data_IF_155565716471
#
_entry.id   IF_155565716471
#
_cell.length_a   1.000
_cell.length_b   1.000
_cell.length_c   1.000
_cell.angle_alpha   90.00
_cell.angle_beta   90.00
_cell.angle_gamma   90.00
#
_symmetry.space_group_name_H-M   'P 1'
#
loop_
_entity.id
_entity.type
_entity.pdbx_description
1 polymer ?
#
# COMPACT_ATOMS: atom_id res chain seq x y z
N UNK A 1 -13.04 24.24 -31.88
CA UNK A 1 -12.87 24.15 -30.73
C UNK A 1 -13.55 22.84 -29.34
N UNK A 2 -12.28 22.24 -29.36
CA UNK A 2 -12.51 21.03 -28.17
C UNK A 2 -12.20 21.18 -26.86
N UNK A 3 -13.24 21.48 -26.14
CA UNK A 3 -13.16 21.78 -24.58
C UNK A 3 -12.98 20.32 -24.02
N UNK A 4 -11.73 20.81 -23.49
CA UNK A 4 -11.50 19.59 -22.66
C UNK A 4 -11.35 19.85 -21.28
N UNK A 5 -12.77 19.29 -20.33
CA UNK A 5 -12.72 19.58 -18.84
C UNK A 5 -11.74 18.65 -18.08
N UNK A 6 -11.32 19.73 -17.20
CA UNK A 6 -9.81 19.12 -16.35
C UNK A 6 -10.85 18.57 -15.31
N UNK A 7 -10.18 16.86 -14.93
CA UNK A 7 -10.45 16.09 -14.35
C UNK A 7 -9.53 16.55 -12.64
N UNK A 8 -10.32 16.44 -11.65
CA UNK A 8 -9.69 17.09 -10.41
C UNK A 8 -8.64 16.10 -9.68
N UNK A 9 -7.56 15.96 -9.90
CA UNK A 9 -6.74 14.96 -9.38
C UNK A 9 -6.98 15.41 -7.64
N UNK A 10 -7.23 14.39 -6.89
CA UNK A 10 -7.22 14.92 -4.98
C UNK A 10 -5.71 15.01 -4.66
N UNK A 11 -5.97 16.50 -4.39
CA UNK A 11 -4.98 16.93 -3.81
C UNK A 11 -4.44 16.60 -2.32
N UNK A 12 -3.83 15.53 -2.27
CA UNK A 12 -3.45 14.88 -0.99
C UNK A 12 -2.29 16.33 -0.21
N UNK A 13 -3.09 16.05 1.03
CA UNK A 13 -2.29 17.31 1.48
C UNK A 13 -0.96 16.63 2.23
N UNK A 14 -0.09 17.73 2.37
CA UNK A 14 1.36 17.60 2.80
C UNK A 14 1.61 16.63 4.02
N UNK A 15 0.38 16.41 4.83
CA UNK A 15 0.18 15.70 6.20
C UNK A 15 0.43 14.22 6.04
N UNK A 16 -0.03 13.47 4.64
CA UNK A 16 0.02 12.16 4.78
C UNK A 16 1.32 12.18 3.61
N UNK A 17 2.12 12.76 3.01
CA UNK A 17 3.58 12.18 2.97
C UNK A 17 3.91 12.32 3.55
N UNK A 18 3.83 13.13 5.53
CA UNK A 18 4.92 13.15 6.78
C UNK A 18 4.43 12.30 7.04
N UNK A 19 3.42 11.13 7.04
CA UNK A 19 3.08 9.68 7.53
C UNK A 19 4.25 8.42 7.07
N UNK A 20 5.01 8.59 5.94
CA UNK A 20 5.94 7.67 5.51
C UNK A 20 7.28 7.77 6.48
N UNK A 21 7.50 9.16 6.74
CA UNK A 21 8.88 9.36 7.51
C UNK A 21 8.74 9.75 9.54
N UNK A 22 8.57 8.54 9.97
CA UNK A 22 8.64 9.17 11.08
C UNK A 22 10.15 10.36 11.56
N UNK A 23 9.50 11.22 11.62
CA UNK A 23 10.36 12.65 12.07
C UNK A 23 10.57 12.01 13.48
N UNK A 24 11.67 11.06 13.88
CA UNK A 24 11.99 11.07 15.20
C UNK A 24 13.39 11.69 15.79
N UNK A 25 13.50 12.77 15.19
CA UNK A 25 14.47 13.72 16.03
C UNK A 25 14.58 13.63 17.41
N UNK A 26 15.37 13.09 18.33
CA UNK A 26 15.81 13.13 19.55
C UNK A 26 15.73 13.03 20.59
N UNK A 27 15.01 11.54 21.02
CA UNK A 27 14.61 10.88 22.11
C UNK A 27 15.04 9.83 22.39
N UNK A 28 15.83 9.77 23.61
CA UNK A 28 16.44 8.08 23.70
C UNK A 28 15.43 6.93 23.89
N UNK A 29 15.84 5.88 23.09
CA UNK A 29 15.08 4.71 23.07
C UNK A 29 14.61 4.25 24.70
N UNK A 30 13.88 4.41 25.03
CA UNK A 30 12.79 3.53 26.79
C UNK A 30 13.02 2.48 26.10
N UNK A 31 13.44 1.67 26.41
CA UNK A 31 13.07 0.01 26.18
C UNK A 31 11.78 -0.33 27.06
N UNK A 32 10.81 -0.09 26.42
CA UNK A 32 9.43 -0.72 26.72
C UNK A 32 9.46 -2.63 26.77
N UNK A 33 9.25 -3.13 28.13
CA UNK A 33 9.00 -4.37 27.71
C UNK A 33 8.37 -4.71 27.38
N UNK A 34 8.08 -5.15 26.06
CA UNK A 34 7.35 -6.08 25.38
C UNK A 34 6.18 -7.29 26.62
N UNK A 35 5.44 -7.07 26.64
CA UNK A 35 4.15 -7.64 27.27
C UNK A 35 4.41 -9.37 26.43
N UNK A 36 4.59 -9.89 27.10
CA UNK A 36 4.65 -11.86 26.71
C UNK A 36 3.38 -11.93 26.93
N UNK A 37 2.32 -12.06 25.66
CA UNK A 37 1.04 -12.26 25.87
C UNK A 37 0.97 -13.89 26.23
N UNK A 38 0.18 -14.23 27.66
CA UNK A 38 -0.26 -16.05 27.51
C UNK A 38 -0.87 -16.11 26.14
N UNK A 39 -0.71 -16.92 25.58
CA UNK A 39 -2.02 -17.87 24.37
C UNK A 39 -2.55 -19.02 25.15
N UNK A 40 -3.88 -18.50 25.35
CA UNK A 40 -4.62 -19.25 25.43
C UNK A 40 -5.06 -20.13 24.36
N UNK A 41 -4.74 -21.53 24.55
CA UNK A 41 -5.24 -22.40 23.05
C UNK A 41 -6.52 -22.38 23.06
N UNK A 42 -7.02 -21.65 22.17
CA UNK A 42 -8.82 -21.94 21.11
C UNK A 42 -7.85 -22.12 19.79
N UNK A 43 -8.11 -23.28 19.24
CA UNK A 43 -8.06 -24.49 17.82
C UNK A 43 -8.90 -23.77 16.71
N UNK A 44 -8.40 -22.70 16.33
CA UNK A 44 -9.31 -22.23 15.01
C UNK A 44 -8.54 -22.82 14.09
N UNK A 45 -9.85 -23.25 13.24
CA UNK A 45 -9.48 -23.53 11.81
C UNK A 45 -8.71 -22.99 10.85
N UNK A 46 -7.48 -23.50 10.66
CA UNK A 46 -6.45 -22.63 9.46
C UNK A 46 -6.86 -23.19 8.26
N UNK A 47 -7.14 -21.97 8.12
CA UNK A 47 -6.88 -21.81 6.31
C UNK A 47 -5.83 -22.43 5.79
N UNK A 48 -6.11 -23.19 4.68
CA UNK A 48 -4.76 -24.07 3.63
C UNK A 48 -4.16 -22.73 2.76
N UNK A 49 -3.00 -22.60 3.71
CA UNK A 49 -2.31 -21.77 2.62
C UNK A 49 -2.23 -21.96 1.19
N UNK A 50 -2.18 -20.56 0.27
CA UNK A 50 -2.11 -20.75 -1.40
C UNK A 50 -1.10 -21.98 -1.69
N UNK A 51 0.39 -21.88 -1.04
CA UNK A 51 1.12 -22.13 -1.56
C UNK A 51 1.63 -23.72 -0.43
N UNK A 52 0.34 -24.38 0.29
CA UNK A 52 0.93 -25.01 0.83
C UNK A 52 0.79 -26.83 0.74
N UNK A 53 0.62 -26.88 -0.47
CA UNK A 53 -0.20 -27.76 -1.30
C UNK A 53 0.46 -29.60 -1.60
N UNK A 54 1.70 -28.92 -1.04
CA UNK A 54 3.10 -29.81 -1.22
C UNK A 54 3.86 -30.01 0.04
N UNK A 55 3.62 -30.04 1.30
CA UNK A 55 3.58 -29.94 1.93
C UNK A 55 3.45 -30.77 3.15
N UNK A 56 4.13 -31.97 3.66
CA UNK A 56 3.31 -32.84 4.79
C UNK A 56 3.69 -31.72 5.58
N UNK A 57 2.97 -32.08 6.66
CA UNK A 57 3.01 -31.24 8.20
C UNK A 57 2.65 -29.89 8.34
N UNK A 58 2.47 -29.32 9.62
CA UNK A 58 2.26 -27.91 9.82
C UNK A 58 3.42 -27.04 9.59
N UNK A 59 3.96 -26.00 9.16
CA UNK A 59 5.17 -25.09 8.73
C UNK A 59 5.12 -24.52 10.27
N UNK A 60 6.36 -24.61 10.31
CA UNK A 60 7.04 -23.65 12.02
C UNK A 60 6.75 -22.32 11.97
N UNK A 61 6.54 -22.19 13.08
CA UNK A 61 6.09 -20.52 13.39
C UNK A 61 7.32 -19.77 12.79
N UNK A 62 8.55 -19.89 12.69
CA UNK A 62 9.87 -19.21 12.20
C UNK A 62 9.57 -18.96 10.77
N UNK A 63 9.14 -20.28 9.93
CA UNK A 63 8.45 -19.87 8.71
C UNK A 63 7.49 -19.48 7.80
N UNK A 64 6.29 -19.04 9.38
CA UNK A 64 5.51 -18.19 8.78
C UNK A 64 5.83 -16.48 9.07
N UNK A 65 6.86 -16.18 10.30
CA UNK A 65 7.37 -14.92 10.59
C UNK A 65 8.03 -14.42 9.28
N UNK A 66 8.85 -15.73 8.62
CA UNK A 66 9.31 -15.12 7.90
C UNK A 66 9.03 -14.27 6.34
N UNK A 67 7.53 -15.20 6.08
CA UNK A 67 7.40 -15.34 5.09
C UNK A 67 6.18 -14.41 5.17
N UNK A 68 6.00 -13.27 6.12
CA UNK A 68 5.11 -12.61 5.96
C UNK A 68 5.62 -11.54 5.85
N UNK A 69 4.81 -10.61 5.00
CA UNK A 69 4.91 -8.75 4.21
C UNK A 69 4.43 -8.23 4.67
N UNK A 70 3.26 -8.27 5.59
CA UNK A 70 2.10 -7.49 5.68
C UNK A 70 2.56 -5.83 6.34
N UNK A 71 3.97 -6.07 7.07
CA UNK A 71 4.53 -5.06 7.59
C UNK A 71 5.09 -4.20 6.31
N UNK A 72 5.29 -4.47 4.93
CA UNK A 72 5.62 -3.63 3.82
C UNK A 72 4.56 -3.18 2.60
N UNK A 73 4.45 -4.53 2.63
CA UNK A 73 3.87 -4.56 1.35
C UNK A 73 2.37 -4.08 1.35
N UNK A 74 1.35 -4.08 2.95
CA UNK A 74 0.50 -3.02 2.73
C UNK A 74 0.34 -1.29 2.29
N UNK A 75 1.92 -1.00 1.71
CA UNK A 75 1.59 0.09 1.42
C UNK A 75 0.99 -0.13 -0.08
N UNK A 76 0.50 -1.14 -0.70
CA UNK A 76 0.51 -0.96 -2.06
C UNK A 76 -0.99 -1.60 -1.82
N UNK A 77 -1.64 -1.48 -0.61
CA UNK A 77 -3.49 -1.83 -0.72
C UNK A 77 -4.12 -0.91 -1.89
N UNK A 78 -3.66 -0.21 -2.06
CA UNK A 78 -4.48 1.22 -3.51
C UNK A 78 -4.70 0.15 -4.48
N UNK A 79 -3.68 -0.23 -5.08
CA UNK A 79 -2.99 -0.95 -6.50
C UNK A 79 -3.60 -2.43 -6.14
N UNK A 80 -3.22 -3.32 -4.99
CA UNK A 80 -4.34 -4.16 -5.19
C UNK A 80 -5.49 -4.13 -5.18
N UNK A 81 -6.30 -3.33 -4.65
CA UNK A 81 -7.50 -2.82 -4.89
C UNK A 81 -8.11 -2.63 -6.55
N UNK A 82 -7.14 -1.65 -6.83
CA UNK A 82 -7.40 -1.51 -8.23
C UNK A 82 -7.37 -2.52 -9.35
N UNK A 83 -6.27 -3.49 -9.33
CA UNK A 83 -6.16 -4.50 -9.87
C UNK A 83 -7.13 -5.51 -9.79
N UNK A 84 -7.55 -5.76 -8.66
CA UNK A 84 -8.62 -6.70 -8.15
C UNK A 84 -10.19 -6.41 -8.83
N UNK A 85 -10.12 -4.91 -9.22
CA UNK A 85 -11.51 -3.96 -9.66
C UNK A 85 -11.48 -4.45 -10.91
N UNK A 86 -10.32 -4.14 -12.04
CA UNK A 86 -9.94 -4.40 -13.01
C UNK A 86 -10.41 -5.77 -13.24
N UNK A 87 -10.07 -7.04 -13.29
CA UNK A 87 -9.79 -8.40 -12.51
C UNK A 87 -10.90 -8.89 -12.37
N UNK A 88 -11.72 -8.42 -11.71
CA UNK A 88 -13.59 -8.97 -11.45
C UNK A 88 -14.00 -8.38 -12.60
N UNK A 89 -13.69 -7.37 -13.46
CA UNK A 89 -14.43 -7.21 -14.60
C UNK A 89 -14.30 -7.87 -15.86
N UNK A 90 -13.42 -8.32 -15.79
CA UNK A 90 -12.50 -9.30 -16.78
C UNK A 90 -13.08 -10.79 -16.30
N UNK A 91 -13.04 -10.94 -15.27
CA UNK A 91 -13.86 -12.08 -15.07
C UNK A 91 -14.78 -12.42 -15.68
N UNK A 92 -16.35 -11.08 -14.96
CA UNK A 92 -17.81 -10.96 -15.77
C UNK A 92 -17.75 -10.86 -17.03
N UNK A 93 -16.81 -10.28 -17.91
CA UNK A 93 -16.26 -10.38 -19.63
C UNK A 93 -16.55 -11.59 -20.07
N UNK A 94 -15.49 -12.57 -19.39
CA UNK A 94 -15.59 -13.64 -19.85
C UNK A 94 -16.56 -14.94 -19.30
N UNK A 95 -17.70 -14.49 -18.49
CA UNK A 95 -18.53 -15.29 -17.96
C UNK A 95 -18.47 -15.80 -17.11
N UNK A 96 -17.09 -15.80 -16.27
CA UNK A 96 -16.94 -16.66 -14.90
C UNK A 96 -17.54 -15.60 -13.60
N UNK A 97 -17.73 -14.80 -14.06
CA UNK A 97 -18.83 -13.93 -12.82
C UNK A 97 -19.99 -13.43 -13.59
N UNK A 98 -21.38 -13.70 -12.75
CA UNK A 98 -22.42 -12.89 -13.29
C UNK A 98 -22.16 -11.59 -12.87
N UNK A 99 -23.20 -10.67 -13.99
CA UNK A 99 -23.88 -9.17 -13.43
C UNK A 99 -23.64 -8.58 -11.97
N UNK A 100 -24.40 -9.92 -11.09
CA UNK A 100 -24.88 -9.43 -9.64
C UNK A 100 -23.51 -9.51 -9.15
N UNK A 101 -22.89 -10.66 -9.56
CA UNK A 101 -21.10 -11.13 -8.49
C UNK A 101 -20.43 -10.04 -9.15
N UNK A 102 -20.20 -9.68 -9.63
CA UNK A 102 -19.61 -8.22 -10.72
C UNK A 102 -19.81 -6.94 -9.61
N UNK A 103 -20.69 -6.68 -9.45
CA UNK A 103 -21.30 -5.54 -8.35
C UNK A 103 -21.25 -5.96 -7.25
N UNK A 104 -21.34 -7.50 -6.45
CA UNK A 104 -21.40 -7.20 -5.25
C UNK A 104 -19.91 -7.52 -5.45
N UNK A 105 -19.00 -7.82 -5.61
CA UNK A 105 -17.35 -7.77 -5.57
C UNK A 105 -16.98 -6.51 -5.93
N UNK A 106 -17.62 -5.20 -6.67
CA UNK A 106 -17.37 -3.59 -6.60
C UNK A 106 -17.46 -3.08 -5.04
N UNK A 107 -19.09 -3.77 -4.58
CA UNK A 107 -19.05 -2.94 -3.52
C UNK A 107 -18.68 -3.32 -2.20
N UNK A 108 -17.79 -4.55 -2.33
CA UNK A 108 -17.06 -5.16 -1.35
C UNK A 108 -15.78 -4.17 -1.20
N UNK A 109 -15.23 -4.18 -2.95
CA UNK A 109 -14.39 -3.36 -2.78
C UNK A 109 -13.84 -1.94 -2.58
N UNK A 110 -15.37 -1.51 -2.45
CA UNK A 110 -14.95 -0.25 -2.01
C UNK A 110 -15.10 0.09 -0.70
N UNK A 111 -15.99 -1.42 0.13
CA UNK A 111 -16.08 -1.04 1.72
C UNK A 111 -14.41 -1.61 2.41
N UNK A 112 -13.85 -2.20 1.47
CA UNK A 112 -12.56 -2.32 1.88
C UNK A 112 -11.47 -1.26 1.77
N UNK A 113 -11.39 -0.40 0.74
CA UNK A 113 -10.83 0.74 0.42
C UNK A 113 -11.56 1.97 1.06
N UNK A 114 -12.50 1.50 1.59
CA UNK A 114 -13.37 2.66 2.70
C UNK A 114 -12.35 2.44 4.19
N UNK A 115 -12.48 1.00 4.88
CA UNK A 115 -11.73 0.59 6.36
C UNK A 115 -10.53 1.02 5.80
N UNK A 116 -9.42 0.73 4.78
CA UNK A 116 -8.10 1.39 4.60
C UNK A 116 -8.00 2.84 4.99
N UNK A 117 -8.92 3.32 3.82
CA UNK A 117 -8.51 5.11 4.09
C UNK A 117 -9.15 5.55 5.23
N UNK A 118 -9.78 4.51 6.51
CA UNK A 118 -10.33 5.02 7.93
C UNK A 118 -9.44 5.01 8.85
N UNK A 119 -8.08 4.15 8.22
CA UNK A 119 -7.41 3.29 9.33
C UNK A 119 -8.16 2.22 10.16
N UNK A 120 -9.31 1.57 9.62
CA UNK A 120 -10.15 0.84 10.35
C UNK A 120 -9.83 -0.98 9.97
N UNK A 121 -8.81 -0.83 8.88
CA UNK A 121 -8.66 -2.36 8.17
C UNK A 121 -8.12 -2.82 9.45
N UNK A 122 -8.38 -4.42 9.60
CA UNK A 122 -7.37 -5.14 10.32
C UNK A 122 -7.23 -6.15 10.32
N UNK A 123 -5.50 -6.67 10.29
CA UNK A 123 -4.78 -7.40 9.65
C UNK A 123 -4.87 -8.34 10.54
N UNK A 124 -4.74 -9.80 10.37
CA UNK A 124 -5.01 -10.98 11.53
C UNK A 124 -4.10 -11.40 10.83
N UNK A 125 -3.52 -12.47 11.80
CA UNK A 125 -2.25 -13.19 12.36
C UNK A 125 -1.91 -14.26 11.01
N UNK A 126 -3.32 -14.22 10.43
CA UNK A 126 -3.39 -15.19 9.03
C UNK A 126 -2.79 -14.72 7.82
N UNK A 127 -3.03 -13.44 7.95
CA UNK A 127 -2.54 -12.47 7.11
C UNK A 127 -1.19 -12.66 6.52
N UNK A 128 -0.30 -13.47 5.29
CA UNK A 128 0.58 -13.18 4.98
C UNK A 128 0.96 -12.34 4.15
N UNK A 129 0.31 -11.58 3.26
CA UNK A 129 0.56 -10.36 2.38
C UNK A 129 -0.56 -9.81 2.23
N UNK A 130 -0.48 -8.75 1.48
CA UNK A 130 -1.60 -7.34 1.13
C UNK A 130 -2.74 -8.09 1.04
N UNK A 131 -2.39 -9.14 -0.09
CA UNK A 131 -3.51 -10.02 -1.33
C UNK A 131 -3.99 -10.85 -0.67
N UNK A 132 -3.80 -11.68 0.04
CA UNK A 132 -4.11 -12.55 0.99
C UNK A 132 -5.07 -12.09 2.33
N UNK A 133 -4.76 -10.83 2.81
CA UNK A 133 -5.57 -9.66 3.66
C UNK A 133 -7.22 -9.23 3.03
N UNK A 134 -6.82 -8.97 1.50
CA UNK A 134 -7.79 -8.72 0.46
C UNK A 134 -8.69 -9.25 0.28
N UNK A 135 -7.68 -10.45 -0.38
CA UNK A 135 -8.70 -11.52 -0.65
C UNK A 135 -9.72 -12.64 0.42
N UNK A 136 -8.96 -12.57 1.62
CA UNK A 136 -9.89 -13.00 3.24
C UNK A 136 -10.91 -12.06 3.51
N UNK A 137 -10.40 -10.74 3.32
CA UNK A 137 -12.06 -9.62 3.53
C UNK A 137 -12.65 -9.51 2.15
N UNK A 138 -12.66 -9.82 1.04
CA UNK A 138 -13.38 -10.08 -0.03
C UNK A 138 -14.37 -11.46 0.51
N UNK A 139 -13.73 -12.14 0.25
CA UNK A 139 -14.41 -13.55 1.03
C UNK A 139 -15.56 -13.11 2.17
N UNK A 140 -14.87 -12.36 3.00
CA UNK A 140 -16.43 -12.23 3.96
C UNK A 140 -17.39 -11.57 3.56
N UNK A 141 -17.10 -10.67 2.73
CA UNK A 141 -18.45 -9.84 2.53
C UNK A 141 -18.85 -10.03 1.22
N UNK A 142 -18.28 -10.87 0.09
CA UNK A 142 -18.76 -11.57 -1.28
C UNK A 142 -19.24 -12.91 -1.25
N UNK A 143 -18.62 -13.36 -0.10
CA UNK A 143 -18.50 -14.63 0.26
C UNK A 143 -17.89 -15.71 -1.21
N UNK A 144 -18.88 -16.90 -1.68
CA UNK A 144 -18.21 -16.96 -2.95
C UNK A 144 -17.51 -16.87 -4.20
N UNK A 145 -18.31 -15.12 -4.28
CA UNK A 145 -17.93 -15.05 -5.40
C UNK A 145 -16.62 -14.00 -4.93
N UNK A 146 -16.56 -13.47 -3.61
CA UNK A 146 -14.97 -12.90 -3.29
C UNK A 146 -13.81 -14.15 -3.01
N UNK A 147 -14.40 -15.40 -2.90
CA UNK A 147 -13.34 -16.90 -3.02
C UNK A 147 -12.93 -17.31 -4.37
N UNK A 148 -13.70 -16.50 -5.65
CA UNK A 148 -13.07 -16.85 -6.66
C UNK A 148 -12.33 -16.02 -7.30
N UNK A 149 -12.06 -14.50 -6.78
CA UNK A 149 -11.55 -13.42 -6.93
C UNK A 149 -10.26 -13.87 -8.16
N UNK A 150 -9.40 -14.83 -7.61
CA UNK A 150 -7.54 -15.28 -7.90
C UNK A 150 -8.17 -16.27 -9.32
N UNK A 151 -9.29 -16.37 -9.95
CA UNK A 151 -9.96 -17.33 -10.58
C UNK A 151 -8.36 -17.12 -12.38
N UNK A 152 -7.65 -17.69 -12.66
CA UNK A 152 -7.35 -17.51 -13.91
C UNK A 152 -5.76 -16.07 -13.23
N UNK A 153 -5.55 -16.19 -12.05
CA UNK A 153 -4.37 -15.34 -11.82
C UNK A 153 -3.00 -16.50 -10.77
N UNK A 154 -2.13 -15.39 -11.28
CA UNK A 154 -1.12 -15.84 -10.43
C UNK A 154 -0.23 -14.57 -9.65
N UNK A 155 -0.26 -15.12 -8.35
CA UNK A 155 0.26 -14.15 -7.19
C UNK A 155 1.30 -13.89 -7.62
N UNK A 156 2.39 -14.39 -8.70
CA UNK A 156 3.53 -13.62 -9.75
C UNK A 156 3.43 -12.18 -10.39
N UNK A 157 2.00 -12.62 -11.27
CA UNK A 157 1.47 -11.46 -12.34
C UNK A 157 0.84 -10.52 -11.41
N UNK A 158 0.34 -10.86 -10.24
CA UNK A 158 -0.47 -9.46 -9.36
C UNK A 158 0.69 -8.81 -8.28
N UNK A 159 1.38 -8.92 -7.97
CA UNK A 159 2.56 -8.48 -6.99
C UNK A 159 3.39 -7.68 -8.00
N UNK A 160 3.50 -7.89 -9.50
CA UNK A 160 4.38 -7.48 -10.80
C UNK A 160 3.65 -6.30 -10.72
N UNK A 161 2.22 -6.46 -10.97
CA UNK A 161 1.46 -5.37 -11.58
C UNK A 161 1.50 -4.12 -10.81
N UNK A 162 0.96 -4.73 -9.39
CA UNK A 162 0.57 -3.66 -8.02
C UNK A 162 1.92 -3.15 -7.77
N UNK A 163 3.44 -3.71 -7.88
CA UNK A 163 4.73 -2.73 -7.68
C UNK A 163 4.68 -1.95 -8.84
N UNK A 164 4.43 -1.95 -9.88
CA UNK A 164 4.92 -0.68 -11.17
C UNK A 164 3.09 0.05 -11.33
N UNK A 165 2.29 -0.28 -10.64
CA UNK A 165 1.32 1.20 -9.99
C UNK A 165 1.69 1.64 -8.86
N UNK A 166 1.95 1.40 -8.10
CA UNK A 166 2.82 2.03 -6.54
C UNK A 166 4.55 2.45 -7.12
N UNK A 167 4.71 1.85 -8.08
CA UNK A 167 5.83 3.29 -8.08
C UNK A 167 5.65 4.02 -9.31
N UNK A 168 4.71 4.01 -9.83
CA UNK A 168 4.12 5.20 -11.05
C UNK A 168 3.34 5.99 -10.64
N UNK A 169 2.80 5.99 -8.75
CA UNK A 169 2.50 6.60 -8.16
C UNK A 169 3.38 7.44 -7.43
N UNK A 170 4.02 6.80 -7.10
CA UNK A 170 5.19 7.08 -6.25
C UNK A 170 5.86 8.45 -7.12
N UNK A 171 5.88 8.06 -7.89
CA UNK A 171 6.96 8.81 -8.95
C UNK A 171 6.17 10.53 -9.14
N UNK A 172 5.15 10.33 -9.55
CA UNK A 172 3.93 11.48 -9.11
C UNK A 172 4.27 12.12 -7.97
N UNK A 173 4.15 11.73 -6.69
CA UNK A 173 4.29 11.94 -5.28
C UNK A 173 5.66 12.83 -5.30
N UNK A 174 7.04 12.02 -5.94
CA UNK A 174 8.17 12.50 -5.77
C UNK A 174 8.66 13.92 -6.82
N UNK A 175 8.00 13.59 -7.96
CA UNK A 175 7.99 14.90 -8.71
C UNK A 175 7.52 16.26 -7.91
N UNK A 176 6.01 15.92 -7.73
CA UNK A 176 5.25 17.34 -6.86
C UNK A 176 6.57 17.69 -5.74
N UNK A 177 6.94 16.91 -4.84
CA UNK A 177 7.66 17.67 -3.83
C UNK A 177 8.53 17.91 -4.69
N UNK A 178 9.78 17.42 -5.28
CA UNK A 178 10.83 18.20 -5.98
C UNK A 178 10.47 19.59 -6.48
N UNK A 179 9.27 19.68 -7.48
CA UNK A 179 8.79 20.72 -7.84
C UNK A 179 8.75 21.99 -6.72
N UNK A 180 7.76 21.43 -5.55
CA UNK A 180 7.68 22.33 -4.86
C UNK A 180 9.16 22.68 -3.85
N UNK A 181 10.23 21.73 -3.57
CA UNK A 181 11.41 22.45 -3.41
C UNK A 181 12.21 23.24 -4.24
N UNK A 182 12.26 23.38 -5.62
CA UNK A 182 12.84 23.74 -6.57
C UNK A 182 12.27 25.65 -6.53
N UNK A 183 10.79 25.53 -6.72
CA UNK A 183 10.03 26.89 -6.06
C UNK A 183 10.46 27.66 -4.99
N UNK A 184 10.14 26.38 -4.05
CA UNK A 184 10.87 27.39 -2.59
C UNK A 184 12.16 27.66 -2.92
N UNK A 185 13.61 27.25 -3.48
CA UNK A 185 14.45 27.23 -3.37
C UNK A 185 14.96 28.82 -4.12
N UNK A 186 13.75 28.91 -5.22
CA UNK A 186 13.80 29.97 -6.14
C UNK A 186 13.46 31.28 -5.82
N UNK A 187 12.29 31.32 -4.51
CA UNK A 187 11.10 32.31 -3.76
C UNK A 187 12.69 32.45 -2.72
N UNK A 188 13.18 31.78 -2.27
CA UNK A 188 14.12 32.45 -1.45
C UNK A 188 15.32 33.03 -2.12
N UNK A 189 15.87 32.75 -3.38
CA UNK A 189 16.95 33.10 -3.99
C UNK A 189 16.41 34.54 -4.63
N UNK A 190 15.34 34.59 -5.07
CA UNK A 190 14.44 35.81 -5.09
C UNK A 190 14.28 36.93 -4.08
N UNK A 191 14.27 36.69 -2.75
CA UNK A 191 14.25 37.70 -1.76
C UNK A 191 15.95 38.16 -1.26
N UNK A 192 16.84 36.88 -1.71
CA UNK A 192 18.08 37.28 -1.24
C UNK A 192 18.84 37.85 -2.45
N UNK A 193 18.63 38.17 -3.53
CA UNK A 193 19.14 38.59 -4.71
C UNK A 193 20.41 39.70 -3.79
N UNK A 194 20.43 40.47 -3.21
CA UNK A 194 21.17 41.29 -3.07
C UNK A 194 22.22 40.84 -1.82
N UNK A 195 21.96 39.81 -0.86
CA UNK A 195 22.94 38.95 -0.03
C UNK A 195 23.86 38.45 -0.28
N UNK A 196 24.65 39.04 0.22
CA UNK A 196 26.34 39.10 -0.12
C UNK A 196 26.96 37.94 1.05
N UNK A 197 27.20 36.81 0.57
CA UNK A 197 27.87 35.27 1.24
C UNK A 197 29.10 34.92 0.42
N UNK A 198 29.83 34.73 1.11
CA UNK A 198 31.39 33.82 0.65
C UNK A 198 31.17 32.82 0.26
N UNK A 199 31.32 32.66 -0.92
CA UNK A 199 31.61 31.10 -1.76
C UNK A 199 32.65 30.34 -1.18
N UNK A 200 32.59 29.00 -0.88
CA UNK A 200 33.46 28.04 -0.82
C UNK A 200 34.03 26.97 -1.43
N UNK A 201 35.18 26.94 -1.61
CA UNK A 201 35.75 25.54 -2.08
C UNK A 201 36.45 24.81 -1.18
N UNK A 202 36.62 23.36 -1.25
CA UNK A 202 37.56 23.02 0.07
C UNK A 202 37.56 23.59 1.51
N UNK A 203 36.19 24.13 1.82
CA UNK A 203 36.27 24.50 3.27
C UNK A 203 36.74 25.68 3.26
N UNK A 204 37.68 26.08 2.30
CA UNK A 204 38.12 27.52 2.47
C UNK A 204 37.46 29.36 1.59
N UNK A 205 37.17 30.40 2.15
CA UNK A 205 36.40 31.12 1.37
C UNK A 205 37.35 31.38 -0.42
N UNK A 206 36.38 31.41 -1.00
CA UNK A 206 36.98 31.42 -2.36
C UNK A 206 36.69 33.32 -2.54
N UNK A 207 35.76 33.54 -3.63
CA UNK A 207 35.15 34.57 -4.08
C UNK A 207 33.80 35.08 -3.54
N UNK A 208 33.18 36.38 -3.44
CA UNK A 208 32.34 36.82 -2.83
C UNK A 208 30.88 36.41 -4.03
#
# INVERSE_FOLDING_TARGET
MLHTQGAEAGAYSLGEFMRCFPAQAGQPLKHQRIKVFQISEKKERMQKKVWSGRVSGSVSQLMEEYSRSTETDHLMWREDIAVNRAWAAELAHIGVFTPDELECIGEALATIEQEFSNDQFTFLPSDEDIHVAIERRLTELAGAAGARIHTGRSRNDQVATDARLWIRRMAGDWREALLTLQTTLLARAEEHVDTVLPGYTHWQQAQP
#
